data_IF_785442767674
#
_entry.id   IF_785442767674
#
_cell.length_a   1.000
_cell.length_b   1.000
_cell.length_c   1.000
_cell.angle_alpha   90.00
_cell.angle_beta   90.00
_cell.angle_gamma   90.00
#
_symmetry.space_group_name_H-M   'P 1'
#
loop_
_entity.id
_entity.type
_entity.pdbx_description
1 polymer ?
#
# COMPACT_ATOMS: atom_id res chain seq x y z
N UNK A 1 -24.24 -52.92 -6.66
CA UNK A 1 -25.67 -51.84 -7.73
C UNK A 1 -26.04 -50.36 -6.55
N UNK A 2 -26.95 -50.73 -5.86
CA UNK A 2 -27.18 -49.51 -4.87
C UNK A 2 -26.27 -48.24 -4.44
N UNK A 3 -25.12 -48.96 -4.28
CA UNK A 3 -24.03 -48.23 -3.57
C UNK A 3 -23.57 -47.21 -4.99
N UNK A 4 -23.37 -48.18 -5.97
CA UNK A 4 -23.24 -47.33 -6.70
C UNK A 4 -23.49 -46.56 -7.66
N UNK A 5 -25.01 -46.79 -7.54
CA UNK A 5 -25.66 -45.51 -7.91
C UNK A 5 -25.67 -44.36 -7.05
N UNK A 6 -25.80 -44.72 -6.02
CA UNK A 6 -25.25 -43.44 -5.05
C UNK A 6 -24.37 -42.82 -4.97
N UNK A 7 -23.17 -43.47 -5.14
CA UNK A 7 -22.26 -42.74 -5.42
C UNK A 7 -21.85 -41.64 -7.28
N UNK A 8 -22.27 -42.57 -7.89
CA UNK A 8 -22.68 -41.64 -9.22
C UNK A 8 -23.71 -40.51 -8.80
N UNK A 9 -24.68 -41.02 -8.60
CA UNK A 9 -25.58 -39.51 -7.95
C UNK A 9 -24.97 -38.52 -7.27
N UNK A 10 -24.37 -38.97 -6.27
CA UNK A 10 -23.31 -38.02 -5.31
C UNK A 10 -22.50 -37.50 -6.45
N UNK A 11 -21.53 -38.15 -7.32
CA UNK A 11 -20.91 -36.98 -8.31
C UNK A 11 -21.31 -35.83 -9.31
N UNK A 12 -22.43 -36.62 -9.82
CA UNK A 12 -22.98 -35.89 -10.79
C UNK A 12 -23.77 -34.48 -9.83
N UNK A 13 -23.66 -34.65 -8.59
CA UNK A 13 -24.77 -33.55 -7.80
C UNK A 13 -23.27 -32.63 -7.71
N UNK A 14 -22.20 -33.13 -7.42
CA UNK A 14 -20.79 -32.14 -7.10
C UNK A 14 -20.54 -30.92 -8.20
N UNK A 15 -21.27 -30.49 -9.28
CA UNK A 15 -21.04 -29.90 -10.12
C UNK A 15 -22.21 -29.08 -10.53
N UNK A 16 -23.29 -28.74 -9.93
CA UNK A 16 -24.13 -28.28 -10.01
C UNK A 16 -23.54 -27.19 -8.62
N UNK A 17 -23.51 -27.85 -7.67
CA UNK A 17 -23.34 -27.59 -6.03
C UNK A 17 -21.61 -26.51 -6.24
N UNK A 18 -20.90 -27.08 -7.01
CA UNK A 18 -20.31 -25.93 -7.42
C UNK A 18 -20.35 -24.84 -8.40
N UNK A 19 -21.34 -25.28 -9.30
CA UNK A 19 -22.00 -23.82 -10.18
C UNK A 19 -22.65 -22.84 -9.20
N UNK A 20 -23.28 -23.36 -8.14
CA UNK A 20 -23.79 -22.40 -7.22
C UNK A 20 -23.09 -21.55 -6.23
N UNK A 21 -22.08 -22.60 -5.35
CA UNK A 21 -21.51 -22.07 -4.86
C UNK A 21 -20.10 -20.99 -5.86
N UNK A 22 -19.94 -21.43 -6.84
CA UNK A 22 -19.25 -19.87 -7.79
C UNK A 22 -19.94 -18.71 -7.91
N UNK A 23 -21.57 -19.12 -7.96
CA UNK A 23 -22.60 -18.01 -8.41
C UNK A 23 -22.83 -17.20 -6.88
N UNK A 24 -23.13 -17.96 -5.87
CA UNK A 24 -22.93 -17.17 -4.46
C UNK A 24 -21.73 -16.66 -3.81
N UNK A 25 -20.85 -17.18 -4.09
CA UNK A 25 -19.37 -16.83 -3.66
C UNK A 25 -19.46 -15.43 -3.52
N UNK A 26 -19.33 -14.56 -4.83
CA UNK A 26 -19.64 -12.77 -4.90
C UNK A 26 -20.45 -12.27 -4.00
N UNK A 27 -21.85 -12.34 -3.35
CA UNK A 27 -22.07 -12.10 -2.48
C UNK A 27 -21.74 -12.17 -1.16
N UNK A 28 -21.12 -13.49 -0.69
CA UNK A 28 -21.18 -13.91 0.11
C UNK A 28 -19.46 -12.78 0.59
N UNK A 29 -18.49 -12.68 -0.02
CA UNK A 29 -17.72 -12.25 0.28
C UNK A 29 -17.58 -10.77 0.30
N UNK A 30 -18.94 -10.57 0.87
CA UNK A 30 -19.17 -8.98 1.11
C UNK A 30 -18.66 -8.50 0.27
N UNK A 31 -19.34 -6.67 0.27
CA UNK A 31 -18.74 -5.46 -0.64
C UNK A 31 -17.53 -5.18 0.36
N UNK A 32 -16.29 -5.25 0.21
CA UNK A 32 -14.49 -4.77 0.59
C UNK A 32 -15.61 -3.05 1.26
N UNK A 33 -15.69 -3.07 2.53
CA UNK A 33 -15.86 -1.08 3.02
C UNK A 33 -14.78 -0.77 1.83
N UNK A 34 -15.55 0.81 1.61
CA UNK A 34 -14.57 1.50 0.55
C UNK A 34 -13.07 2.13 1.06
N UNK A 35 -13.05 1.85 2.42
CA UNK A 35 -12.03 1.98 3.34
C UNK A 35 -10.58 0.97 2.99
N UNK A 36 -11.14 -0.33 2.31
CA UNK A 36 -9.99 -1.51 2.37
C UNK A 36 -9.51 -1.33 1.11
N UNK A 37 -10.15 -0.08 0.24
CA UNK A 37 -9.62 0.02 -1.30
C UNK A 37 -8.25 0.66 -1.55
N UNK A 38 -8.24 1.48 -0.37
CA UNK A 38 -7.37 2.67 -1.05
C UNK A 38 -6.21 2.09 0.08
N UNK A 39 -5.15 2.46 -1.12
CA UNK A 39 -3.54 2.08 -0.74
C UNK A 39 -2.96 3.32 0.47
N UNK A 40 -2.07 2.75 0.76
CA UNK A 40 -1.49 4.04 2.33
C UNK A 40 -0.01 3.36 2.32
N UNK A 41 0.72 4.70 2.43
CA UNK A 41 1.75 5.00 3.01
C UNK A 41 2.04 5.00 4.23
N UNK A 42 3.60 4.08 4.37
CA UNK A 42 3.71 4.05 5.93
C UNK A 42 5.05 4.18 6.07
N UNK A 43 5.43 5.49 6.98
CA UNK A 43 6.63 5.55 6.95
C UNK A 43 7.30 5.43 8.19
N UNK A 44 8.37 4.87 8.53
CA UNK A 44 8.23 4.62 10.13
C UNK A 44 10.53 5.19 10.63
N UNK A 45 10.60 5.00 11.26
CA UNK A 45 11.81 5.33 11.83
C UNK A 45 12.40 4.08 12.49
N UNK A 46 14.14 3.94 12.15
CA UNK A 46 15.13 2.90 12.77
C UNK A 46 15.93 3.82 13.43
N UNK A 47 17.04 2.92 14.31
CA UNK A 47 17.92 3.51 14.63
C UNK A 47 19.35 4.36 13.33
N UNK A 48 18.90 3.51 12.41
CA UNK A 48 19.86 3.52 11.51
C UNK A 48 19.71 4.27 10.08
N UNK A 49 17.67 3.81 9.68
CA UNK A 49 17.18 3.89 8.47
C UNK A 49 15.78 4.44 8.68
N UNK A 50 15.59 5.24 7.21
CA UNK A 50 13.99 5.75 7.38
C UNK A 50 13.49 4.85 6.40
N UNK A 51 12.70 4.12 6.88
CA UNK A 51 11.77 2.98 5.87
C UNK A 51 10.24 3.43 5.75
N UNK A 52 10.33 3.35 4.07
CA UNK A 52 8.58 3.45 3.58
C UNK A 52 8.55 2.37 2.56
N UNK A 53 7.04 2.39 3.24
CA UNK A 53 6.23 1.01 2.78
C UNK A 53 5.14 1.58 2.13
N UNK A 54 4.85 1.32 0.76
CA UNK A 54 3.88 1.37 -0.26
C UNK A 54 3.14 0.03 0.38
N UNK A 55 1.87 0.57 0.93
CA UNK A 55 0.83 -0.89 1.51
C UNK A 55 0.07 -0.84 0.55
N UNK A 56 -0.29 -1.95 -0.11
CA UNK A 56 -1.61 -2.11 -1.27
C UNK A 56 -3.19 -2.24 -0.02
N UNK A 57 -3.76 -1.70 -0.66
CA UNK A 57 -5.02 -2.28 -0.19
C UNK A 57 -5.55 -3.83 -0.10
N UNK A 58 -5.83 -4.21 1.08
CA UNK A 58 -6.68 -5.53 0.88
C UNK A 58 -7.61 -5.89 -0.42
N UNK A 59 -8.13 -5.22 -0.48
CA UNK A 59 -9.13 -5.37 -1.77
C UNK A 59 -8.77 -5.63 -3.35
N UNK A 60 -7.40 -4.83 -3.48
CA UNK A 60 -6.72 -4.87 -4.71
C UNK A 60 -5.62 -6.22 -4.26
N UNK A 61 -5.91 -7.01 -4.71
CA UNK A 61 -5.40 -9.18 -5.22
C UNK A 61 -4.11 -8.61 -6.00
N UNK A 62 -3.74 -7.49 -5.91
CA UNK A 62 -2.66 -6.90 -7.09
C UNK A 62 -2.42 -5.58 -7.35
N UNK A 63 -1.68 -4.73 -7.83
CA UNK A 63 -1.60 -3.81 -8.02
C UNK A 63 -0.19 -3.99 -9.30
N UNK A 64 -0.75 -3.41 -10.61
CA UNK A 64 -0.40 -3.17 -11.65
C UNK A 64 1.05 -3.25 -11.83
N UNK A 65 1.31 -1.92 -11.08
CA UNK A 65 1.99 -1.37 -10.52
C UNK A 65 2.30 -0.40 -9.44
N UNK A 66 3.60 -0.58 -8.44
CA UNK A 66 3.86 0.43 -7.52
C UNK A 66 4.99 1.38 -7.99
N UNK A 67 5.31 2.46 -7.73
CA UNK A 67 5.95 3.23 -7.97
C UNK A 67 6.61 4.26 -6.83
N UNK A 68 7.43 4.81 -6.41
CA UNK A 68 8.25 5.56 -4.99
C UNK A 68 9.40 5.91 -6.24
N UNK A 69 9.70 7.57 -5.38
CA UNK A 69 10.36 8.41 -6.31
C UNK A 69 10.56 8.83 -5.48
N UNK A 70 11.87 9.24 -4.50
CA UNK A 70 12.67 9.86 -3.56
C UNK A 70 13.78 11.09 -3.89
N UNK A 71 13.19 12.41 -3.72
CA UNK A 71 14.40 13.35 -4.12
C UNK A 71 15.12 13.78 -2.17
N UNK A 72 16.34 13.88 -2.11
CA UNK A 72 16.94 14.48 -0.72
C UNK A 72 17.03 16.15 -0.83
N UNK A 73 16.83 16.41 -0.31
CA UNK A 73 17.13 18.69 -0.24
C UNK A 73 17.99 19.33 0.89
N UNK A 74 18.48 18.31 1.12
CA UNK A 74 19.48 18.79 2.64
C UNK A 74 20.72 18.36 2.22
N UNK A 75 21.50 16.94 1.81
CA UNK A 75 22.63 17.20 1.72
C UNK A 75 23.15 16.21 0.36
N UNK A 76 23.84 16.51 -0.46
CA UNK A 76 23.61 15.61 -1.89
C UNK A 76 22.14 15.25 -2.58
N UNK A 77 22.44 16.58 -3.55
CA UNK A 77 20.97 16.05 -4.00
C UNK A 77 21.17 14.61 -4.49
N UNK A 78 19.94 13.39 -4.33
CA UNK A 78 20.70 12.30 -4.01
C UNK A 78 19.08 12.20 -4.69
N UNK A 79 18.57 11.36 -5.78
CA UNK A 79 17.40 10.88 -6.13
C UNK A 79 17.32 9.39 -6.75
N UNK A 80 16.50 8.47 -5.77
CA UNK A 80 16.24 7.20 -5.94
C UNK A 80 14.32 7.18 -6.27
N UNK A 81 14.60 6.03 -6.93
CA UNK A 81 13.86 5.38 -7.40
C UNK A 81 12.97 4.22 -7.60
N UNK A 82 12.09 3.70 -6.92
CA UNK A 82 11.75 1.91 -7.06
C UNK A 82 10.50 1.58 -7.90
N UNK A 83 10.19 0.62 -8.39
CA UNK A 83 9.27 0.40 -9.48
C UNK A 83 9.35 -1.05 -9.04
N UNK A 84 7.80 -1.39 -9.02
CA UNK A 84 7.58 -2.94 -8.65
C UNK A 84 6.07 -3.07 -9.38
N UNK A 85 6.29 -4.27 -9.94
CA UNK A 85 5.41 -4.75 -11.19
C UNK A 85 4.26 -5.74 -10.18
N UNK A 86 3.09 -5.88 -10.32
CA UNK A 86 2.66 -7.15 -10.17
C UNK A 86 2.83 -7.87 -8.90
N UNK A 87 2.84 -6.65 -7.66
CA UNK A 87 3.05 -6.70 -6.75
C UNK A 87 2.25 -5.81 -6.19
N UNK A 88 2.12 -6.28 -4.04
CA UNK A 88 1.54 -6.11 -3.43
C UNK A 88 1.59 -4.84 -2.21
N UNK A 89 2.66 -4.66 -1.92
CA UNK A 89 3.77 -3.92 -1.40
C UNK A 89 5.03 -3.70 -2.07
N UNK A 90 5.91 -2.19 -1.55
CA UNK A 90 7.28 -1.98 -2.17
C UNK A 90 7.79 -0.77 -0.95
N UNK A 91 8.66 -1.76 -0.40
CA UNK A 91 9.83 -1.10 0.71
C UNK A 91 10.69 -0.28 0.50
N UNK A 92 10.80 0.48 0.68
CA UNK A 92 12.63 1.21 0.39
C UNK A 92 13.10 1.81 1.51
N UNK A 93 14.31 1.36 1.79
CA UNK A 93 15.02 2.16 3.24
C UNK A 93 16.01 3.04 3.09
N UNK A 94 16.27 4.05 3.30
CA UNK A 94 17.12 5.31 2.98
C UNK A 94 17.81 5.17 4.48
N UNK A 95 19.28 5.39 4.46
CA UNK A 95 20.34 5.75 5.44
C UNK A 95 19.91 7.29 6.39
N UNK A 96 19.40 7.13 7.43
CA UNK A 96 19.06 8.38 8.15
C UNK A 96 20.02 9.66 8.00
N UNK A 97 21.19 9.38 7.93
CA UNK A 97 22.56 10.20 7.45
C UNK A 97 22.56 10.57 5.90
N UNK A 98 21.59 10.31 4.67
CA UNK A 98 21.65 10.36 3.88
C UNK A 98 21.14 11.78 3.32
N UNK A 99 19.96 11.90 4.11
CA UNK A 99 19.15 13.43 3.99
C UNK A 99 17.99 13.53 5.14
N UNK A 100 18.10 15.12 5.67
CA UNK A 100 17.00 14.92 6.87
C UNK A 100 15.28 15.53 6.18
N UNK A 101 15.54 16.42 5.15
CA UNK A 101 14.21 16.47 4.09
C UNK A 101 14.86 15.80 2.80
N UNK A 102 13.18 15.10 2.74
CA UNK A 102 13.82 14.51 0.95
C UNK A 102 11.64 15.21 0.87
N UNK A 103 11.66 14.84 -0.74
CA UNK A 103 9.98 14.91 -1.54
C UNK A 103 10.20 13.28 -1.66
N UNK A 104 8.78 13.06 -0.84
CA UNK A 104 7.94 11.78 -1.65
C UNK A 104 7.43 11.76 -1.99
N UNK A 105 7.71 11.01 -4.18
CA UNK A 105 6.56 10.40 -4.93
C UNK A 105 6.04 9.37 -4.82
N UNK A 106 4.77 9.18 -4.59
CA UNK A 106 4.37 7.72 -4.71
C UNK A 106 3.22 7.75 -6.29
N UNK A 107 2.99 6.81 -6.68
CA UNK A 107 2.36 6.66 -7.84
C UNK A 107 2.19 4.84 -7.80
N UNK A 108 0.55 4.45 -7.53
CA UNK A 108 0.01 3.31 -7.58
C UNK A 108 -0.67 2.82 -9.17
N UNK A 109 -1.01 2.21 -9.53
CA UNK A 109 -2.14 1.59 -10.47
C UNK A 109 -2.28 0.21 -10.43
N UNK A 110 -3.72 0.31 -10.27
CA UNK A 110 -4.39 -1.16 -10.04
C UNK A 110 -4.71 -1.47 -11.50
N UNK A 111 -4.84 -2.63 -11.49
CA UNK A 111 -5.38 -3.94 -12.54
C UNK A 111 -6.57 -3.25 -13.63
N UNK A 112 -7.51 -2.30 -13.23
CA UNK A 112 -8.36 -1.92 -13.89
C UNK A 112 -7.83 0.05 -14.52
N UNK A 113 -6.55 -0.18 -14.26
CA UNK A 113 -6.29 1.43 -14.82
C UNK A 113 -6.79 2.67 -13.69
N UNK A 114 -6.71 2.41 -13.06
CA UNK A 114 -6.80 3.69 -11.59
C UNK A 114 -5.37 3.72 -11.17
N UNK A 115 -5.39 5.18 -10.88
CA UNK A 115 -4.63 5.48 -10.48
C UNK A 115 -4.40 5.80 -9.04
N UNK A 116 -3.64 5.95 -8.09
CA UNK A 116 -3.55 6.46 -7.17
C UNK A 116 -2.14 7.23 -6.81
N UNK A 117 -2.47 8.34 -6.21
CA UNK A 117 -1.04 9.36 -6.17
C UNK A 117 -0.90 9.71 -5.14
N UNK A 118 0.44 9.87 -4.05
CA UNK A 118 0.80 11.39 -3.08
C UNK A 118 1.98 11.93 -3.48
N UNK A 119 2.17 13.23 -3.57
CA UNK A 119 3.43 13.77 -3.49
C UNK A 119 3.58 14.65 -1.99
N UNK A 120 4.34 14.56 -1.67
CA UNK A 120 4.67 14.93 -0.39
C UNK A 120 6.36 15.47 0.33
N UNK A 121 6.39 16.35 1.11
CA UNK A 121 7.68 16.50 1.70
C UNK A 121 8.06 15.97 3.01
N UNK A 122 9.03 15.22 3.57
CA UNK A 122 8.87 14.38 4.49
C UNK A 122 10.62 15.06 5.15
N UNK A 123 10.37 15.14 6.54
CA UNK A 123 11.39 15.63 7.41
C UNK A 123 11.22 14.58 8.40
N UNK A 124 12.97 14.07 8.99
CA UNK A 124 13.05 13.23 10.14
C UNK A 124 14.27 14.03 10.75
N UNK A 125 14.47 14.05 12.21
CA UNK A 125 15.36 14.82 13.11
C UNK A 125 14.93 14.30 14.19
N UNK A 126 15.62 14.94 15.26
CA UNK A 126 15.75 14.48 16.97
C UNK A 126 15.14 16.21 17.28
N UNK A 127 14.33 16.23 18.55
CA UNK A 127 14.24 17.19 19.32
C UNK A 127 14.38 16.90 20.87
N UNK A 128 13.86 17.67 21.90
CA UNK A 128 13.60 16.96 23.32
C UNK A 128 12.63 16.35 23.43
N UNK A 129 12.24 16.13 22.63
CA UNK A 129 11.20 15.15 22.76
C UNK A 129 11.64 13.15 21.99
N UNK A 130 12.61 13.61 21.58
CA UNK A 130 13.32 12.22 20.91
C UNK A 130 13.33 12.37 19.51
N UNK A 131 13.55 11.53 18.60
CA UNK A 131 13.16 11.15 17.50
C UNK A 131 11.67 11.79 16.86
N UNK A 132 11.63 12.23 15.57
CA UNK A 132 10.35 12.71 15.20
C UNK A 132 10.92 12.40 13.61
N UNK A 133 9.30 11.76 13.06
CA UNK A 133 8.85 12.14 11.54
C UNK A 133 7.58 12.76 11.12
N UNK A 134 8.09 13.77 10.51
CA UNK A 134 6.71 14.65 10.05
C UNK A 134 7.08 14.66 8.29
N UNK A 135 5.56 15.10 7.90
CA UNK A 135 5.34 14.56 6.82
C UNK A 135 4.31 15.72 6.37
N UNK A 136 4.46 16.49 5.49
CA UNK A 136 3.53 17.35 4.60
C UNK A 136 2.81 17.07 3.47
N UNK A 137 1.67 16.48 3.09
CA UNK A 137 0.98 16.55 1.78
C UNK A 137 0.74 17.47 0.96
N UNK A 138 1.45 17.70 0.26
CA UNK A 138 1.51 18.93 -1.00
C UNK A 138 0.30 19.13 -1.37
N UNK A 139 -0.61 18.28 -1.85
CA UNK A 139 -1.75 18.47 -2.13
C UNK A 139 -2.60 19.14 -1.46
N UNK A 140 -2.78 18.61 0.06
CA UNK A 140 -3.93 19.61 0.91
C UNK A 140 -2.71 20.43 2.45
N UNK A 141 -1.53 20.46 2.14
CA UNK A 141 -1.11 20.83 3.17
C UNK A 141 -1.10 20.51 4.42
N UNK A 142 -1.96 19.27 4.83
CA UNK A 142 -1.65 18.68 5.62
C UNK A 142 -0.62 17.97 6.61
N UNK A 143 -0.33 18.33 7.33
CA UNK A 143 0.89 17.84 8.18
C UNK A 143 0.85 16.75 9.40
N UNK A 144 1.44 15.96 9.50
CA UNK A 144 1.40 15.26 10.59
C UNK A 144 2.85 15.11 10.98
N UNK A 145 2.74 14.79 12.50
CA UNK A 145 4.14 14.61 13.08
C UNK A 145 3.99 13.19 14.09
N UNK A 146 5.41 12.13 13.84
CA UNK A 146 5.23 11.58 14.89
C UNK A 146 6.00 10.93 15.01
N UNK A 147 6.05 10.40 16.41
CA UNK A 147 7.38 9.51 17.15
C UNK A 147 7.05 7.86 17.20
N UNK A 148 8.54 7.38 17.08
CA UNK A 148 8.81 6.19 17.43
C UNK A 148 8.30 5.65 19.24
N UNK A 149 7.17 4.39 19.39
CA UNK A 149 7.37 3.68 18.46
C UNK A 149 6.25 3.83 16.84
N UNK A 150 5.68 4.68 17.11
CA UNK A 150 4.39 5.02 16.06
C UNK A 150 5.02 5.70 14.98
N UNK A 151 4.37 5.50 13.61
CA UNK A 151 4.95 5.53 11.96
C UNK A 151 3.85 6.37 11.63
N UNK A 152 4.05 7.25 11.01
CA UNK A 152 3.44 8.08 9.71
C UNK A 152 2.93 7.21 8.52
N UNK A 153 1.25 7.50 8.90
CA UNK A 153 0.39 6.45 7.96
C UNK A 153 -0.72 7.17 7.33
N UNK A 154 -0.20 7.24 5.83
CA UNK A 154 -1.28 8.07 5.42
C UNK A 154 -1.95 7.49 3.87
N UNK A 155 -2.91 7.62 3.81
CA UNK A 155 -4.25 7.22 2.69
C UNK A 155 -3.26 7.65 1.23
N UNK A 156 -3.41 7.01 0.23
CA UNK A 156 -3.37 7.99 -1.23
C UNK A 156 -4.34 7.87 -1.58
N UNK A 157 -4.71 9.62 -2.38
CA UNK A 157 -5.61 10.03 -2.37
C UNK A 157 -5.70 9.12 -4.03
N UNK A 158 -7.08 8.30 -4.58
CA UNK A 158 -6.99 8.42 -5.94
C UNK A 158 -6.36 9.47 -7.30
N UNK A 159 -6.04 9.26 -8.03
CA UNK A 159 -5.54 10.57 -9.13
C UNK A 159 -6.79 10.96 -9.68
N UNK A 160 -6.84 12.29 -10.03
CA UNK A 160 -7.44 12.94 -10.48
C UNK A 160 -7.28 13.02 -12.61
N UNK A 161 -7.87 12.25 -12.86
CA UNK A 161 -7.46 12.44 -14.63
C UNK A 161 -7.72 13.65 -14.70
#
# INVERSE_FOLDING_TARGET
MQVEVVKRGAMVAVIPALLALILVTPGLMGRPTVLSAIPAVVIGLTDTHVVIDLHGAVDHYMYRSLAIAIQGQDNVSFRMAAVERESYDLQVNLSRNATQAFDLYVLIEDRQGTTFALNGTVFHGVDDGGDFISMTDRSTLRTGLYRPPADFRALIPRGTA
#
